data_IF_691356160394
#
_entry.id   IF_691356160394
#
_cell.length_a   1.000
_cell.length_b   1.000
_cell.length_c   1.000
_cell.angle_alpha   90.00
_cell.angle_beta   90.00
_cell.angle_gamma   90.00
#
_symmetry.space_group_name_H-M   'P 1'
#
loop_
_entity.id
_entity.type
_entity.pdbx_description
1 polymer ?
#
# COMPACT_ATOMS: atom_id res chain seq x y z
N UNK A 1 -12.27 -18.82 10.21
CA UNK A 1 -12.85 -17.96 9.86
C UNK A 1 -13.64 -18.61 8.98
N UNK A 2 -15.30 -18.56 9.03
CA UNK A 2 -15.42 -18.88 7.54
C UNK A 2 -15.43 -18.23 6.36
N UNK A 3 -15.65 -18.57 5.04
CA UNK A 3 -14.96 -17.94 4.13
C UNK A 3 -16.57 -16.84 3.76
N UNK A 4 -17.27 -16.70 4.20
CA UNK A 4 -17.95 -15.26 4.29
C UNK A 4 -17.79 -14.52 5.47
N UNK A 5 -16.99 -14.24 6.21
CA UNK A 5 -16.45 -13.52 6.97
C UNK A 5 -14.88 -12.64 6.34
N UNK A 6 -14.21 -13.50 5.24
CA UNK A 6 -12.96 -13.07 4.63
C UNK A 6 -13.30 -11.96 3.42
N UNK A 7 -14.82 -12.16 2.95
CA UNK A 7 -15.24 -11.32 1.84
C UNK A 7 -15.48 -10.24 1.97
N UNK A 8 -16.52 -9.71 4.15
CA UNK A 8 -16.52 -8.57 4.12
C UNK A 8 -15.15 -8.31 4.81
N UNK A 9 -14.16 -8.67 4.97
CA UNK A 9 -13.43 -8.56 5.46
C UNK A 9 -12.27 -7.72 4.52
N UNK A 10 -12.29 -8.01 3.03
CA UNK A 10 -11.95 -8.12 1.86
C UNK A 10 -12.58 -6.90 1.39
N UNK A 11 -13.75 -6.73 1.30
CA UNK A 11 -14.65 -5.43 1.03
C UNK A 11 -14.29 -4.08 2.04
N UNK A 12 -14.60 -4.28 2.93
CA UNK A 12 -14.21 -3.64 4.06
C UNK A 12 -12.89 -2.85 3.62
N UNK A 13 -11.79 -3.60 3.29
CA UNK A 13 -10.60 -2.90 3.31
C UNK A 13 -10.45 -2.46 1.80
N UNK A 14 -10.70 -2.68 1.03
CA UNK A 14 -11.31 -1.89 -0.46
C UNK A 14 -11.68 -0.89 -0.20
N UNK A 15 -13.47 -0.84 0.59
CA UNK A 15 -13.66 0.65 0.64
C UNK A 15 -12.80 1.89 1.79
N UNK A 16 -11.76 1.29 2.37
CA UNK A 16 -11.26 1.94 3.08
C UNK A 16 -10.22 2.77 1.90
N UNK A 17 -9.77 1.61 0.98
CA UNK A 17 -8.42 2.01 0.08
C UNK A 17 -8.94 3.53 -0.89
N UNK A 18 -10.82 3.07 -1.03
CA UNK A 18 -11.26 3.89 -2.44
C UNK A 18 -11.51 5.21 -1.75
N UNK A 19 -11.56 4.94 -0.38
CA UNK A 19 -11.56 6.22 0.36
C UNK A 19 -10.52 7.35 0.30
N UNK A 20 -9.72 6.65 0.44
CA UNK A 20 -8.04 7.24 0.62
C UNK A 20 -7.94 7.93 -0.94
N UNK A 21 -8.27 7.14 -2.15
CA UNK A 21 -8.05 7.71 -3.51
C UNK A 21 -8.54 8.92 -3.84
N UNK A 22 -10.37 8.86 -3.61
CA UNK A 22 -11.44 9.30 -3.88
C UNK A 22 -10.67 11.20 -3.24
N UNK A 23 -10.43 10.86 -1.82
CA UNK A 23 -9.63 12.26 -0.77
C UNK A 23 -8.55 12.45 -2.06
N UNK A 24 -7.42 11.84 -2.48
CA UNK A 24 -6.55 12.57 -3.58
C UNK A 24 -7.00 13.25 -4.90
N UNK A 25 -7.77 12.48 -5.21
CA UNK A 25 -8.82 13.03 -6.42
C UNK A 25 -9.05 14.63 -6.22
N UNK A 26 -9.72 14.80 -5.07
CA UNK A 26 -10.38 16.09 -4.37
C UNK A 26 -9.13 16.99 -3.81
N UNK A 27 -8.08 16.69 -3.76
CA UNK A 27 -7.02 17.80 -3.04
C UNK A 27 -5.97 18.35 -4.18
N UNK A 28 -5.71 19.53 -3.62
CA UNK A 28 -4.72 19.88 -4.88
C UNK A 28 -3.30 19.39 -4.19
N UNK A 29 -3.01 18.35 -4.95
CA UNK A 29 -1.83 17.78 -5.04
C UNK A 29 -0.27 19.13 -5.16
N UNK A 30 -0.32 19.88 -5.76
CA UNK A 30 0.28 20.62 -5.72
C UNK A 30 0.86 21.17 -4.77
N UNK A 31 0.28 21.62 -4.03
CA UNK A 31 -0.71 22.08 -2.81
C UNK A 31 0.39 21.21 -1.36
N UNK A 32 -1.07 20.27 -0.98
CA UNK A 32 -0.85 19.43 -0.34
C UNK A 32 0.04 18.25 -0.54
N UNK A 33 1.23 17.93 -0.63
CA UNK A 33 2.22 17.09 -1.40
C UNK A 33 2.86 15.87 0.14
N UNK A 34 2.84 16.22 0.93
CA UNK A 34 2.70 15.59 2.00
C UNK A 34 1.54 14.43 2.24
N UNK A 35 0.02 15.43 2.15
CA UNK A 35 -0.95 14.58 2.63
C UNK A 35 -1.78 13.52 1.24
N UNK A 36 -1.21 14.22 0.40
CA UNK A 36 -1.42 13.26 -1.41
C UNK A 36 0.01 11.92 -1.01
N UNK A 37 1.15 12.09 -0.56
CA UNK A 37 1.93 10.85 -0.07
C UNK A 37 1.17 10.15 0.96
N UNK A 38 0.32 10.62 1.46
CA UNK A 38 0.12 9.71 2.77
C UNK A 38 -1.15 9.07 2.26
N UNK A 39 -1.77 9.18 1.69
CA UNK A 39 -3.35 9.01 1.70
C UNK A 39 -2.74 7.84 0.18
N UNK A 40 -2.02 7.95 -0.50
CA UNK A 40 -1.38 7.26 -1.79
C UNK A 40 -0.86 5.67 -1.07
N UNK A 41 -0.01 6.05 -0.32
CA UNK A 41 0.23 5.12 1.17
C UNK A 41 -0.78 4.42 1.59
N UNK A 42 -1.51 5.12 2.26
CA UNK A 42 -2.82 4.61 2.73
C UNK A 42 -3.34 3.70 1.91
N UNK A 43 -3.94 4.11 0.92
CA UNK A 43 -4.35 3.52 -0.41
C UNK A 43 -3.65 1.93 -0.69
N UNK A 44 -2.52 2.03 -1.04
CA UNK A 44 -1.80 1.02 -1.06
C UNK A 44 -1.61 0.06 0.09
N UNK A 45 -1.44 0.17 0.87
CA UNK A 45 -1.14 -0.43 2.30
C UNK A 45 -2.85 -0.93 2.43
N UNK A 46 -3.60 -0.70 2.19
CA UNK A 46 -5.17 -1.36 2.47
C UNK A 46 -5.40 -1.86 1.28
N UNK A 47 -5.27 -1.51 0.10
CA UNK A 47 -5.48 -2.95 -1.30
C UNK A 47 -4.33 -3.76 -0.60
N UNK A 48 -3.25 -3.68 -0.62
CA UNK A 48 -2.23 -4.85 -0.25
C UNK A 48 -3.03 -5.62 1.09
N UNK A 49 -3.65 -5.29 2.05
CA UNK A 49 -4.32 -6.27 3.50
C UNK A 49 -5.67 -6.69 2.82
N UNK A 50 -6.45 -5.95 1.68
CA UNK A 50 -7.35 -6.85 1.08
C UNK A 50 -6.84 -7.65 0.39
N UNK A 51 -5.68 -8.22 -0.25
CA UNK A 51 -5.11 -8.58 -1.00
C UNK A 51 -4.45 -10.02 -0.32
N UNK A 52 -4.18 -9.95 1.31
CA UNK A 52 -4.06 -10.85 2.41
C UNK A 52 -4.72 -11.40 2.25
N UNK A 53 -6.17 -10.77 2.83
CA UNK A 53 -7.63 -11.18 3.44
C UNK A 53 -7.98 -12.60 2.40
N UNK A 54 -7.99 -11.70 0.82
CA UNK A 54 -8.57 -12.49 -0.36
C UNK A 54 -7.90 -14.17 -0.12
N UNK A 55 -6.19 -13.61 0.39
CA UNK A 55 -5.62 -15.15 0.25
C UNK A 55 -5.53 -16.00 1.30
N UNK A 56 -6.58 -15.47 2.60
CA UNK A 56 -7.45 -16.63 3.57
C UNK A 56 -6.43 -16.15 4.89
N UNK A 57 -5.40 -15.11 4.68
CA UNK A 57 -4.91 -14.83 5.72
C UNK A 57 -4.94 -13.61 6.68
N UNK A 58 -4.76 -13.37 7.98
CA UNK A 58 -5.28 -12.51 8.38
C UNK A 58 -4.07 -11.02 8.63
N UNK A 59 -5.01 -9.73 7.86
CA UNK A 59 -3.84 -8.33 7.32
C UNK A 59 -2.86 -8.17 8.68
N UNK A 60 -1.28 -8.51 8.28
CA UNK A 60 -0.62 -7.99 9.54
C UNK A 60 -1.03 -6.24 9.96
N UNK A 61 -0.67 -6.25 10.99
CA UNK A 61 -1.14 -4.48 11.95
C UNK A 61 0.00 -3.87 11.42
N UNK A 62 0.72 -4.04 10.81
CA UNK A 62 2.24 -3.56 9.78
C UNK A 62 1.03 -2.23 9.11
N UNK A 63 2.63 -1.73 9.18
CA UNK A 63 2.58 -0.52 7.53
C UNK A 63 3.55 -0.80 6.18
N UNK A 64 3.29 -1.95 6.95
CA UNK A 64 4.31 -3.11 5.60
C UNK A 64 3.94 -4.04 5.03
N UNK A 65 2.41 -4.13 4.93
CA UNK A 65 1.69 -5.71 4.36
C UNK A 65 2.30 -6.24 2.97
N UNK A 66 3.40 -5.33 2.12
CA UNK A 66 3.51 -5.93 0.51
C UNK A 66 4.81 -6.78 1.23
N UNK A 67 5.39 -6.84 2.22
CA UNK A 67 6.04 -7.94 2.23
C UNK A 67 5.40 -9.18 3.03
N UNK A 68 4.40 -9.19 3.58
CA UNK A 68 3.52 -10.50 3.93
C UNK A 68 3.13 -11.00 2.61
N UNK A 69 2.99 -10.52 1.88
CA UNK A 69 2.56 -10.76 0.11
C UNK A 69 3.52 -11.52 -0.30
N UNK A 70 4.49 -11.29 -0.06
CA UNK A 70 6.16 -11.93 -0.66
C UNK A 70 6.06 -13.20 0.33
N UNK A 71 6.01 -12.94 1.71
CA UNK A 71 6.36 -14.10 2.21
C UNK A 71 5.11 -15.35 1.77
N UNK A 72 3.71 -15.03 1.90
CA UNK A 72 3.05 -15.95 1.59
C UNK A 72 3.52 -16.50 -0.24
N UNK A 73 3.30 -15.76 -1.09
CA UNK A 73 4.05 -16.29 -2.19
C UNK A 73 5.32 -17.25 -1.86
N UNK A 74 6.05 -16.76 -1.64
CA UNK A 74 7.46 -17.86 -1.06
C UNK A 74 7.08 -18.70 -0.51
N UNK A 75 6.42 -19.20 0.50
CA UNK A 75 5.31 -20.43 1.27
C UNK A 75 5.08 -20.94 0.38
N UNK A 76 3.76 -20.40 -0.68
CA UNK A 76 3.34 -21.42 -1.81
C UNK A 76 4.18 -21.92 -2.25
N UNK A 77 5.21 -21.29 -3.19
CA UNK A 77 6.36 -21.71 -4.03
C UNK A 77 7.19 -22.89 -2.90
N UNK A 78 7.48 -23.20 -1.96
CA UNK A 78 7.86 -23.99 -1.09
C UNK A 78 7.46 -25.19 -0.66
N UNK A 79 5.56 -25.61 -0.93
CA UNK A 79 4.73 -25.66 -0.70
C UNK A 79 4.44 -25.94 1.03
N UNK A 80 5.11 -24.77 1.39
CA UNK A 80 4.42 -24.82 3.22
C UNK A 80 3.25 -24.49 3.29
N UNK A 81 2.70 -23.86 1.88
CA UNK A 81 0.86 -23.24 2.08
C UNK A 81 0.63 -23.90 0.97
N UNK A 82 -0.54 -24.49 1.06
CA UNK A 82 -1.23 -25.10 0.05
C UNK A 82 -2.49 -24.48 -0.52
N UNK A 83 -2.13 -23.11 -1.85
CA UNK A 83 -3.24 -22.88 -2.16
C UNK A 83 -2.60 -22.77 -3.85
N UNK A 84 -3.79 -22.94 -5.23
CA UNK A 84 -3.88 -23.26 -5.86
C UNK A 84 -3.77 -22.08 -6.61
N UNK A 85 -2.90 -21.24 -7.11
CA UNK A 85 -2.75 -19.98 -7.68
C UNK A 85 -2.44 -19.81 -8.94
N UNK A 86 -3.20 -19.33 -10.43
CA UNK A 86 -2.74 -19.32 -11.08
C UNK A 86 -0.91 -18.83 -11.22
N UNK A 87 0.29 -18.65 -11.90
CA UNK A 87 1.01 -18.24 -12.42
C UNK A 87 1.03 -16.95 -12.76
N UNK A 88 -0.08 -16.78 -13.36
CA UNK A 88 -0.10 -15.12 -13.99
C UNK A 88 -0.74 -14.05 -13.06
N UNK A 89 -1.51 -14.65 -11.63
CA UNK A 89 -1.60 -14.15 -10.50
C UNK A 89 -0.76 -13.97 -9.73
N UNK A 90 0.25 -15.17 -9.49
CA UNK A 90 1.57 -15.04 -8.66
C UNK A 90 2.71 -13.62 -9.46
N UNK A 91 2.64 -13.72 -10.42
CA UNK A 91 3.61 -12.70 -11.45
C UNK A 91 2.93 -11.42 -11.18
N UNK A 92 1.50 -11.26 -11.41
CA UNK A 92 0.55 -9.75 -10.86
C UNK A 92 0.52 -9.11 -9.21
N UNK A 93 0.81 -10.34 -8.21
CA UNK A 93 0.78 -10.23 -7.08
C UNK A 93 2.92 -9.72 -6.64
N UNK A 94 3.58 -10.68 -7.03
CA UNK A 94 4.76 -9.59 -7.26
C UNK A 94 4.65 -8.05 -7.31
N UNK A 95 4.54 -7.85 -9.19
CA UNK A 95 4.42 -6.52 -9.35
C UNK A 95 3.76 -5.27 -8.21
N UNK A 96 2.82 -5.76 -7.59
CA UNK A 96 2.02 -5.50 -7.05
C UNK A 96 2.69 -5.03 -5.65
N UNK A 97 3.12 -6.21 -5.21
CA UNK A 97 4.17 -5.94 -4.01
C UNK A 97 5.41 -5.24 -4.44
N UNK A 98 5.66 -5.53 -5.27
CA UNK A 98 7.33 -4.34 -5.40
C UNK A 98 6.25 -2.89 -5.95
N UNK A 99 5.44 -2.61 -6.25
CA UNK A 99 5.18 -1.50 -6.06
C UNK A 99 4.79 -0.75 -4.91
N UNK A 100 3.97 -1.85 -3.95
CA UNK A 100 3.56 -0.95 -3.26
C UNK A 100 4.49 -0.54 -2.02
N UNK A 101 6.15 -1.41 -1.98
CA UNK A 101 7.31 -1.16 -1.53
C UNK A 101 7.55 0.39 -2.08
N UNK A 102 7.45 0.55 -2.88
CA UNK A 102 7.77 2.10 -3.24
C UNK A 102 7.06 3.09 -2.34
N UNK A 103 5.84 2.91 -1.88
CA UNK A 103 5.62 3.91 -0.93
C UNK A 103 5.37 3.59 0.47
N UNK A 104 5.83 2.22 0.56
CA UNK A 104 5.41 1.73 2.28
C UNK A 104 7.27 2.41 2.33
N UNK A 105 8.25 2.77 1.92
CA UNK A 105 9.42 3.22 2.42
C UNK A 105 9.22 5.23 2.73
N UNK A 106 8.01 5.19 2.01
CA UNK A 106 7.97 6.58 2.66
C UNK A 106 7.86 7.02 3.82
N UNK A 107 7.15 5.85 4.82
CA UNK A 107 7.32 5.57 6.11
C UNK A 107 6.16 6.95 6.84
N UNK A 108 7.29 7.36 7.37
CA UNK A 108 6.30 8.77 8.07
C UNK A 108 6.77 9.85 7.55
N UNK A 109 7.81 10.01 6.72
CA UNK A 109 7.99 11.05 5.66
C UNK A 109 6.87 12.34 5.83
N UNK A 110 5.49 11.48 4.95
CA UNK A 110 4.37 12.30 4.64
C UNK A 110 3.54 13.03 5.68
N UNK A 111 3.71 12.62 6.76
CA UNK A 111 3.24 12.93 8.12
C UNK A 111 4.55 13.93 8.82
N UNK A 112 5.55 13.44 8.98
CA UNK A 112 6.47 14.04 10.02
C UNK A 112 7.42 15.05 9.20
N UNK A 113 8.01 15.01 8.08
CA UNK A 113 8.92 15.46 7.20
C UNK A 113 10.31 14.98 7.65
N UNK A 114 11.11 15.41 7.28
CA UNK A 114 12.41 14.69 7.13
C UNK A 114 13.59 15.58 8.65
N UNK A 115 13.62 14.77 9.49
CA UNK A 115 14.62 16.14 10.33
C UNK A 115 16.11 15.88 9.97
N UNK A 116 16.56 16.98 9.86
CA UNK A 116 18.01 17.31 9.86
C UNK A 116 18.66 17.91 11.86
N UNK A 117 19.86 18.23 11.65
CA UNK A 117 20.49 18.66 12.71
C UNK A 117 19.88 20.09 13.46
N UNK A 118 19.39 20.73 12.40
CA UNK A 118 18.88 22.07 12.52
C UNK A 118 17.18 22.52 12.79
N UNK A 119 16.58 21.72 12.22
CA UNK A 119 15.33 21.66 12.49
C UNK A 119 14.11 20.49 11.61
N UNK A 120 13.58 20.93 10.85
CA UNK A 120 12.35 19.73 10.22
C UNK A 120 12.30 20.48 9.17
N UNK A 121 12.15 19.54 7.80
CA UNK A 121 11.68 19.70 6.42
C UNK A 121 10.19 19.43 6.76
N UNK A 122 9.41 20.36 6.69
CA UNK A 122 7.95 20.05 6.14
C UNK A 122 7.23 19.19 5.08
N UNK A 123 6.42 18.59 5.24
CA UNK A 123 6.52 17.48 3.85
C UNK A 123 6.40 17.78 2.85
N UNK A 124 5.34 19.48 3.14
CA UNK A 124 5.13 19.96 1.83
C UNK A 124 6.47 20.72 1.07
N UNK A 125 7.58 20.98 1.59
CA UNK A 125 9.08 21.47 1.27
C UNK A 125 9.54 20.36 0.74
N UNK A 126 9.42 19.16 1.40
CA UNK A 126 10.35 18.31 0.94
C UNK A 126 10.49 17.54 -0.39
N UNK A 127 8.61 17.36 -0.72
CA UNK A 127 8.15 16.34 -1.96
C UNK A 127 8.29 17.12 -2.86
N UNK A 128 9.07 16.87 -4.21
CA UNK A 128 8.57 18.04 -5.45
C UNK A 128 7.29 17.75 -6.17
N UNK A 129 6.46 18.08 -7.04
CA UNK A 129 5.80 17.96 -7.65
C UNK A 129 5.75 16.59 -8.67
N UNK A 130 6.63 16.25 -9.02
CA UNK A 130 7.17 15.19 -10.03
C UNK A 130 7.44 13.94 -9.03
N UNK A 131 7.89 13.86 -7.96
CA UNK A 131 8.29 13.03 -7.16
C UNK A 131 6.71 12.19 -6.78
N UNK A 132 5.74 13.50 -6.19
CA UNK A 132 4.65 13.22 -5.88
C UNK A 132 3.53 12.33 -7.38
N UNK A 133 3.86 12.82 -8.53
CA UNK A 133 3.65 12.05 -9.64
C UNK A 133 3.82 10.63 -9.30
N UNK A 134 5.14 10.41 -9.49
CA UNK A 134 6.11 9.66 -9.48
C UNK A 134 5.01 8.26 -8.49
N UNK A 135 4.99 8.39 -7.68
CA UNK A 135 4.24 8.00 -6.00
C UNK A 135 2.91 7.66 -6.82
N UNK A 136 2.19 8.58 -7.15
CA UNK A 136 0.50 7.92 -7.57
C UNK A 136 0.67 7.33 -8.71
N UNK A 137 1.98 7.26 -9.38
CA UNK A 137 1.24 6.26 -10.97
C UNK A 137 1.74 5.48 -10.49
N UNK A 138 2.76 4.66 -9.44
CA UNK A 138 2.91 3.59 -8.63
C UNK A 138 2.45 3.21 -8.12
N UNK A 139 1.16 3.63 -7.54
CA UNK A 139 -0.36 3.32 -6.80
C UNK A 139 -1.29 2.72 -7.91
N UNK A 140 -1.17 3.16 -8.99
CA UNK A 140 -2.37 3.18 -9.86
C UNK A 140 -1.87 2.03 -11.21
N UNK A 141 -0.63 1.49 -10.94
CA UNK A 141 -0.07 0.68 -12.34
C UNK A 141 -0.39 -0.39 -12.14
#
# INVERSE_FOLDING_TARGET
MSGMDNLRLVEGWIRLALEDWRLIESIDYTRYKGATVYHAQQFVEKLCKAIIAALGFEPPKTHKPSWEIDSILTDIRLGNVKLSIDSEVIELLEKMSALAKTLEDEGTRPRYGVRHRDGIIPPDDYYSIDHVKLLLNDATT
#
